data_IF_164877411964
#
_entry.id   IF_164877411964
#
_cell.length_a   1.000
_cell.length_b   1.000
_cell.length_c   1.000
_cell.angle_alpha   90.00
_cell.angle_beta   90.00
_cell.angle_gamma   90.00
#
_symmetry.space_group_name_H-M   'P 1'
#
loop_
_entity.id
_entity.type
_entity.pdbx_description
1 polymer ?
#
# COMPACT_ATOMS: atom_id res chain seq x y z
N UNK A 1 36.73 12.78 -14.57
CA UNK A 1 35.71 12.18 -13.25
C UNK A 1 35.65 11.07 -12.90
N UNK A 2 35.29 10.72 -11.96
CA UNK A 2 35.38 9.72 -10.76
C UNK A 2 33.65 9.09 -10.46
N UNK A 3 33.23 8.09 -10.49
CA UNK A 3 32.03 7.02 -10.31
C UNK A 3 32.56 7.30 -8.72
N UNK A 4 31.33 7.51 -8.28
CA UNK A 4 31.16 7.39 -6.58
C UNK A 4 29.88 6.60 -6.51
N UNK A 5 30.00 5.26 -5.72
CA UNK A 5 28.73 4.57 -5.19
C UNK A 5 28.62 5.12 -3.78
N UNK A 6 27.41 5.06 -3.03
CA UNK A 6 26.40 5.03 -1.80
C UNK A 6 26.12 3.73 -1.46
N UNK A 7 26.23 3.26 -0.22
CA UNK A 7 26.24 2.16 0.41
C UNK A 7 25.36 2.79 1.56
N UNK A 8 23.98 1.84 1.70
CA UNK A 8 23.26 1.99 3.26
C UNK A 8 22.91 0.38 3.40
N UNK A 9 23.48 -0.28 4.59
CA UNK A 9 23.14 -1.42 5.35
C UNK A 9 24.12 -2.79 4.15
N UNK A 10 25.30 -1.67 3.71
CA UNK A 10 26.19 -2.54 2.71
C UNK A 10 25.85 -3.30 1.17
N UNK A 11 24.42 -2.48 0.79
CA UNK A 11 24.50 -2.38 -0.48
C UNK A 11 24.07 -1.20 -1.09
N UNK A 12 24.04 -1.18 -2.44
CA UNK A 12 24.41 -0.05 -3.02
C UNK A 12 23.20 0.83 -2.99
N UNK A 13 23.23 1.77 -2.89
CA UNK A 13 21.70 2.58 -3.07
C UNK A 13 21.47 4.00 -3.64
N UNK A 14 22.69 4.01 -4.62
CA UNK A 14 22.72 5.70 -5.37
C UNK A 14 24.17 5.49 -6.00
N UNK A 15 24.62 5.92 -7.37
CA UNK A 15 25.75 6.45 -7.56
C UNK A 15 25.68 7.18 -8.61
N UNK A 16 26.52 8.47 -8.94
CA UNK A 16 26.61 9.41 -9.45
C UNK A 16 28.23 9.76 -9.80
N UNK A 17 28.42 10.26 -10.63
CA UNK A 17 29.34 10.84 -11.74
C UNK A 17 29.87 12.56 -10.76
N UNK A 18 31.18 12.31 -10.38
CA UNK A 18 31.72 13.85 -10.00
C UNK A 18 33.01 13.99 -10.02
N UNK A 19 33.71 15.00 -10.08
CA UNK A 19 34.91 15.56 -10.07
C UNK A 19 35.87 15.65 -8.67
N UNK A 20 34.81 15.23 -7.71
CA UNK A 20 35.06 15.41 -6.19
C UNK A 20 33.98 14.53 -5.56
N UNK A 21 34.69 14.06 -4.22
CA UNK A 21 33.76 12.88 -3.33
C UNK A 21 32.96 13.81 -2.99
N UNK A 22 31.75 12.92 -3.16
CA UNK A 22 30.35 13.71 -2.48
C UNK A 22 30.40 13.69 -1.18
N UNK A 23 29.55 14.96 -0.90
CA UNK A 23 29.19 15.23 0.79
C UNK A 23 28.54 14.25 1.37
N UNK A 24 28.90 13.42 2.38
CA UNK A 24 27.57 12.49 2.70
C UNK A 24 28.78 11.52 3.43
N UNK A 25 28.08 10.21 4.41
CA UNK A 25 28.46 9.70 4.69
C UNK A 25 28.58 8.63 3.91
N UNK A 26 29.23 7.01 3.64
CA UNK A 26 29.33 5.82 3.14
C UNK A 26 29.38 6.31 1.57
N UNK A 27 29.67 6.95 1.07
CA UNK A 27 30.70 6.95 -0.60
C UNK A 27 31.71 6.21 -0.47
N UNK A 28 32.28 5.67 -1.90
CA UNK A 28 33.07 5.24 -2.13
C UNK A 28 33.39 5.29 -3.60
N UNK A 29 34.44 5.09 -4.05
CA UNK A 29 34.88 5.28 -5.41
C UNK A 29 34.66 4.35 -6.02
N UNK A 30 33.99 4.11 -6.92
CA UNK A 30 33.83 2.78 -7.99
C UNK A 30 35.14 2.24 -8.41
N UNK A 31 35.02 0.77 -8.21
CA UNK A 31 36.02 0.22 -9.50
C UNK A 31 36.46 0.60 -10.53
N UNK A 32 37.51 0.11 -11.06
CA UNK A 32 37.90 0.47 -12.35
C UNK A 32 37.14 -0.13 -13.59
N UNK A 33 36.46 -1.45 -12.78
CA UNK A 33 35.80 -2.15 -14.27
C UNK A 33 34.16 -2.36 -13.65
N UNK A 34 33.97 -0.75 -13.23
CA UNK A 34 32.70 -0.33 -12.91
C UNK A 34 31.99 -0.81 -13.94
N UNK A 35 30.31 -1.47 -13.84
CA UNK A 35 29.31 -1.70 -14.83
C UNK A 35 28.31 -1.05 -14.17
N UNK A 36 27.48 -0.21 -15.29
CA UNK A 36 25.89 0.28 -14.83
C UNK A 36 24.94 -0.46 -15.25
N UNK A 37 25.06 -1.63 -15.45
CA UNK A 37 24.26 -2.72 -15.13
C UNK A 37 24.44 -3.99 -14.42
N UNK A 38 25.24 -3.71 -13.61
CA UNK A 38 25.53 -4.46 -12.70
C UNK A 38 25.04 -3.77 -11.18
N UNK A 39 25.07 -4.26 -9.89
CA UNK A 39 24.69 -3.99 -8.50
C UNK A 39 25.83 -4.37 -8.12
N UNK A 40 26.24 -3.43 -6.63
CA UNK A 40 27.70 -3.67 -5.90
C UNK A 40 27.07 -3.43 -4.42
N UNK A 41 27.81 -4.28 -3.51
CA UNK A 41 27.87 -4.62 -2.23
C UNK A 41 29.13 -4.44 -1.55
N UNK A 42 29.05 -4.07 -0.32
CA UNK A 42 30.29 -4.01 0.71
C UNK A 42 30.62 -5.17 1.31
N UNK A 43 31.49 -6.12 1.41
CA UNK A 43 32.15 -7.29 1.86
C UNK A 43 32.52 -6.36 3.51
N UNK A 44 32.05 -7.80 4.54
CA UNK A 44 32.95 -7.38 5.66
C UNK A 44 34.34 -6.66 5.98
N UNK A 45 34.82 -6.74 5.14
CA UNK A 45 36.05 -6.04 5.43
C UNK A 45 35.77 -4.75 4.13
N UNK A 46 35.10 -4.28 4.06
CA UNK A 46 35.01 -2.82 3.89
C UNK A 46 35.15 -2.51 1.80
N UNK A 47 35.50 -3.93 1.17
CA UNK A 47 35.69 -3.78 -0.28
C UNK A 47 34.32 -4.02 -0.97
N UNK A 48 34.42 -3.31 -1.82
CA UNK A 48 33.37 -3.62 -3.39
C UNK A 48 33.16 -4.67 -3.50
N UNK A 49 32.37 -5.20 -3.79
CA UNK A 49 32.09 -6.60 -4.50
C UNK A 49 31.04 -6.06 -5.44
N UNK A 50 30.26 -6.84 -6.83
CA UNK A 50 29.94 -7.37 -6.92
C UNK A 50 28.63 -8.05 -6.97
N UNK A 51 27.51 -7.93 -6.78
CA UNK A 51 25.95 -8.60 -6.06
C UNK A 51 26.35 -9.71 -7.25
N UNK A 52 26.12 -11.05 -6.54
CA UNK A 52 25.58 -12.04 -7.08
C UNK A 52 23.80 -11.95 -7.61
N UNK A 53 23.60 -12.84 -8.98
CA UNK A 53 22.41 -12.64 -9.15
C UNK A 53 21.20 -13.53 -8.58
N UNK A 54 21.60 -14.39 -7.54
CA UNK A 54 21.02 -15.21 -7.06
C UNK A 54 20.42 -14.87 -5.38
N UNK A 55 21.44 -13.80 -4.88
CA UNK A 55 21.23 -12.87 -3.77
C UNK A 55 20.13 -12.06 -4.06
N UNK A 56 20.70 -11.37 -5.21
CA UNK A 56 19.34 -10.19 -5.76
C UNK A 56 18.45 -10.49 -5.91
N UNK A 57 17.76 -12.03 -6.68
CA UNK A 57 16.43 -12.84 -6.63
C UNK A 57 15.81 -13.52 -5.19
N UNK A 58 16.86 -13.67 -4.16
CA UNK A 58 16.70 -13.96 -2.90
C UNK A 58 15.94 -13.02 -2.19
N UNK A 59 16.89 -11.65 -2.33
CA UNK A 59 16.52 -10.67 -1.72
C UNK A 59 14.47 -9.81 -2.22
N UNK A 60 14.74 -9.72 -3.72
CA UNK A 60 13.56 -9.00 -4.16
C UNK A 60 12.42 -10.02 -3.53
N UNK A 61 12.71 -11.58 -3.60
CA UNK A 61 11.68 -12.41 -3.50
C UNK A 61 11.16 -12.21 -2.04
N UNK A 62 12.03 -12.03 -0.79
CA UNK A 62 12.14 -11.77 0.39
C UNK A 62 11.20 -10.47 0.89
N UNK A 63 11.38 -9.07 -0.33
CA UNK A 63 10.77 -8.23 -0.33
C UNK A 63 9.10 -8.16 -0.80
N UNK A 64 8.94 -9.09 -2.14
CA UNK A 64 7.72 -9.42 -2.36
C UNK A 64 7.24 -9.99 -1.55
N UNK A 65 7.50 -11.25 -0.67
CA UNK A 65 6.57 -11.42 0.19
C UNK A 65 6.85 -10.72 1.42
N UNK A 66 7.11 -10.08 2.39
CA UNK A 66 6.61 -9.11 3.15
C UNK A 66 5.79 -7.82 2.57
N UNK A 67 5.84 -7.78 1.21
CA UNK A 67 4.80 -7.18 0.83
C UNK A 67 3.30 -7.58 0.69
N UNK A 68 3.58 -9.14 0.13
CA UNK A 68 1.99 -9.84 -0.30
C UNK A 68 1.80 -9.68 1.57
N UNK A 69 1.97 -10.09 2.60
CA UNK A 69 2.00 -10.41 4.04
C UNK A 69 1.51 -9.05 4.32
N UNK A 70 1.84 -7.89 4.39
CA UNK A 70 1.24 -6.57 4.67
C UNK A 70 0.61 -6.00 4.06
N UNK A 71 0.00 -6.19 2.37
CA UNK A 71 -1.16 -6.38 1.59
C UNK A 71 -2.51 -7.46 2.54
N UNK A 72 -1.68 -8.27 3.04
CA UNK A 72 -2.80 -9.43 3.42
C UNK A 72 -3.36 -8.85 4.70
N UNK A 73 -2.85 -8.52 5.60
CA UNK A 73 -2.76 -8.24 6.81
C UNK A 73 -3.72 -6.83 6.85
N UNK A 74 -3.75 -5.69 5.87
CA UNK A 74 -4.67 -4.74 5.74
C UNK A 74 -5.99 -5.65 5.04
N UNK A 75 -5.94 -6.19 4.21
CA UNK A 75 -7.25 -6.84 4.03
C UNK A 75 -7.92 -7.81 5.23
N UNK A 76 -7.35 -8.42 5.79
CA UNK A 76 -8.00 -9.29 6.87
C UNK A 76 -8.21 -7.55 7.95
N UNK A 77 -7.55 -6.56 8.49
CA UNK A 77 -7.48 -5.85 9.78
C UNK A 77 -8.95 -4.72 8.80
N UNK A 78 -9.17 -4.49 7.79
CA UNK A 78 -10.51 -4.27 6.49
C UNK A 78 -11.85 -5.21 7.16
N UNK A 79 -11.67 -6.45 6.90
CA UNK A 79 -13.07 -7.35 7.22
C UNK A 79 -13.12 -7.60 8.49
N UNK A 80 -12.26 -7.30 9.13
CA UNK A 80 -12.62 -7.79 10.84
C UNK A 80 -13.48 -6.04 11.55
N UNK A 81 -12.59 -5.30 10.90
CA UNK A 81 -13.35 -3.85 11.08
C UNK A 81 -14.73 -3.83 10.70
N UNK A 82 -15.33 -4.89 10.19
CA UNK A 82 -16.86 -4.56 9.52
C UNK A 82 -17.39 -4.78 11.10
N UNK A 83 -17.32 -6.19 11.97
CA UNK A 83 -17.35 -6.49 12.88
C UNK A 83 -16.92 -5.96 13.83
N UNK A 84 -15.49 -5.28 14.21
CA UNK A 84 -15.25 -5.13 15.60
C UNK A 84 -15.40 -3.89 15.56
N UNK A 85 -15.53 -2.77 14.55
CA UNK A 85 -15.77 -1.13 14.59
C UNK A 85 -14.68 -0.53 14.22
N UNK A 86 -14.81 0.26 12.92
CA UNK A 86 -13.34 1.10 12.63
C UNK A 86 -13.05 2.09 12.92
N UNK A 87 -13.39 1.71 14.29
CA UNK A 87 -12.69 2.86 15.34
C UNK A 87 -12.58 2.24 16.51
N UNK A 88 -11.34 2.63 17.70
CA UNK A 88 -10.97 2.48 18.58
C UNK A 88 -11.94 2.29 19.38
N UNK A 89 -12.93 3.59 19.64
CA UNK A 89 -14.27 4.11 20.26
C UNK A 89 -15.02 3.24 20.02
N UNK A 90 -15.52 2.56 18.51
CA UNK A 90 -16.55 2.11 18.25
C UNK A 90 -16.47 0.36 18.81
N UNK A 91 -14.92 -0.21 18.50
CA UNK A 91 -14.80 -1.34 18.83
C UNK A 91 -14.91 -1.90 20.73
N UNK A 92 -14.48 -0.29 21.62
CA UNK A 92 -14.75 -0.53 22.83
C UNK A 92 -16.18 -0.38 23.42
N UNK A 93 -17.16 0.34 22.12
CA UNK A 93 -18.57 0.36 22.62
C UNK A 93 -19.16 -1.16 22.59
N UNK A 94 -18.94 -1.72 21.28
CA UNK A 94 -19.68 -2.65 21.23
C UNK A 94 -18.86 -3.92 22.26
N UNK A 95 -17.25 -3.88 22.39
CA UNK A 95 -17.22 -4.64 23.59
C UNK A 95 -17.93 -4.60 24.89
N UNK A 96 -18.21 -3.20 25.30
CA UNK A 96 -19.12 -2.99 26.60
C UNK A 96 -20.32 -3.39 25.83
N UNK A 97 -21.28 -3.03 24.89
CA UNK A 97 -22.25 -3.89 24.77
C UNK A 97 -23.09 -5.41 24.69
N UNK A 98 -21.72 -6.04 24.41
CA UNK A 98 -21.62 -7.28 23.99
C UNK A 98 -21.28 -8.51 25.86
N UNK A 99 -20.54 -7.24 26.45
CA UNK A 99 -20.72 -7.87 28.16
C UNK A 99 -21.94 -7.18 29.07
N UNK A 100 -22.17 -6.08 28.50
CA UNK A 100 -23.55 -6.39 29.07
C UNK A 100 -24.95 -7.21 28.56
N UNK A 101 -24.31 -7.73 27.40
CA UNK A 101 -25.87 -8.46 27.42
C UNK A 101 -25.63 -10.11 27.24
N UNK A 102 -24.52 -10.18 27.71
CA UNK A 102 -23.82 -11.72 28.17
C UNK A 102 -24.42 -11.51 29.66
N UNK A 103 -24.09 -10.53 30.62
CA UNK A 103 -24.17 -10.54 31.86
C UNK A 103 -26.16 -10.56 31.39
N UNK A 104 -26.85 -9.71 31.01
CA UNK A 104 -28.42 -9.58 31.34
C UNK A 104 -28.84 -11.00 30.73
N UNK A 105 -28.01 -11.81 29.88
CA UNK A 105 -29.02 -13.11 28.97
C UNK A 105 -28.44 -14.25 30.55
N UNK A 106 -27.41 -13.87 31.07
CA UNK A 106 -27.20 -14.98 32.11
C UNK A 106 -28.22 -14.94 33.77
N UNK A 107 -28.57 -13.66 33.73
CA UNK A 107 -29.65 -13.81 35.04
C UNK A 107 -30.76 -12.88 34.65
N UNK A 108 -31.90 -13.28 33.73
CA UNK A 108 -32.70 -12.33 32.90
C UNK A 108 -34.14 -11.97 34.17
N UNK A 109 -34.12 -12.59 35.29
CA UNK A 109 -35.13 -12.09 36.20
C UNK A 109 -34.47 -10.73 37.32
N UNK A 110 -32.65 -10.82 37.27
CA UNK A 110 -31.84 -9.85 38.27
C UNK A 110 -31.20 -8.86 37.38
N UNK A 111 -31.96 -8.26 36.18
CA UNK A 111 -30.88 -7.08 35.56
C UNK A 111 -29.67 -6.48 36.15
N UNK A 112 -28.86 -6.68 36.48
CA UNK A 112 -27.77 -5.50 36.91
C UNK A 112 -28.17 -4.05 36.15
N UNK A 113 -28.52 -2.58 36.51
CA UNK A 113 -28.97 -1.35 36.43
C UNK A 113 -28.04 -0.57 35.52
N UNK A 114 -26.41 -1.30 35.49
CA UNK A 114 -25.42 -0.54 34.73
C UNK A 114 -25.38 -1.35 32.92
N UNK A 115 -25.64 -2.87 33.44
CA UNK A 115 -25.68 -3.44 32.09
C UNK A 115 -27.08 -2.96 31.14
N UNK A 116 -28.05 -2.85 32.34
CA UNK A 116 -29.56 -2.17 31.70
C UNK A 116 -29.56 -0.58 30.73
N UNK A 117 -28.65 -0.07 31.87
CA UNK A 117 -28.12 1.60 31.01
C UNK A 117 -27.71 1.72 29.81
N UNK A 118 -26.89 0.59 29.30
CA UNK A 118 -25.79 0.27 28.07
C UNK A 118 -26.90 -0.32 26.90
N UNK A 119 -27.96 -1.15 27.38
CA UNK A 119 -28.76 -1.37 26.22
C UNK A 119 -30.16 -0.82 25.94
N UNK A 120 -30.79 -0.57 27.09
CA UNK A 120 -31.69 0.39 26.67
C UNK A 120 -31.94 1.18 25.72
N UNK A 121 -31.20 2.02 25.70
CA UNK A 121 -31.48 2.93 24.56
C UNK A 121 -31.57 2.39 23.29
N UNK A 122 -30.65 1.38 23.03
CA UNK A 122 -30.44 0.16 21.85
C UNK A 122 -31.54 -0.22 21.90
N UNK A 123 -32.33 -0.56 22.24
CA UNK A 123 -33.56 -1.66 22.85
C UNK A 123 -35.09 -0.78 22.47
N UNK A 124 -35.22 0.98 23.06
CA UNK A 124 -35.88 1.53 23.00
C UNK A 124 -36.10 2.04 21.41
N UNK A 125 -35.03 2.40 20.71
CA UNK A 125 -34.67 2.96 19.06
C UNK A 125 -35.28 1.42 18.37
N UNK A 126 -35.35 0.39 18.51
CA UNK A 126 -36.06 -1.08 18.22
C UNK A 126 -36.65 -1.07 18.14
N UNK A 127 -38.04 -0.57 19.65
CA UNK A 127 -39.66 -1.20 20.16
C UNK A 127 -39.03 -2.44 20.55
N UNK A 128 -38.11 -2.77 20.99
CA UNK A 128 -38.34 -4.06 21.57
C UNK A 128 -37.60 -4.10 22.46
N UNK A 129 -37.68 -5.28 23.61
CA UNK A 129 -37.60 -5.47 25.10
C UNK A 129 -35.62 -5.59 25.05
N UNK A 130 -35.31 -4.65 26.33
CA UNK A 130 -34.13 -5.33 26.99
C UNK A 130 -33.09 -6.87 26.66
N UNK A 131 -34.35 -7.48 27.03
CA UNK A 131 -33.50 -8.88 26.80
C UNK A 131 -33.95 -9.11 25.35
N UNK A 132 -34.74 -9.17 24.77
CA UNK A 132 -34.56 -9.29 23.30
C UNK A 132 -33.46 -8.36 22.76
N UNK A 133 -33.39 -7.07 22.73
CA UNK A 133 -31.96 -6.53 22.57
C UNK A 133 -30.73 -7.37 22.80
N UNK A 134 -30.46 -7.71 23.82
CA UNK A 134 -29.12 -8.91 24.47
C UNK A 134 -29.40 -9.70 23.47
N UNK A 135 -30.21 -10.50 23.23
CA UNK A 135 -30.10 -11.89 22.18
C UNK A 135 -29.78 -11.21 21.23
N UNK A 136 -30.15 -10.53 20.24
CA UNK A 136 -29.60 -9.66 19.15
C UNK A 136 -28.05 -9.52 19.28
N UNK A 137 -27.92 -8.92 20.57
CA UNK A 137 -26.24 -8.65 20.45
C UNK A 137 -25.47 -9.88 20.32
N UNK A 138 -26.05 -10.84 21.40
CA UNK A 138 -25.34 -12.07 21.59
C UNK A 138 -25.04 -12.89 19.96
N UNK A 139 -26.27 -12.69 19.27
CA UNK A 139 -26.04 -13.37 18.31
C UNK A 139 -25.20 -12.47 17.18
N UNK A 140 -25.28 -11.49 16.95
CA UNK A 140 -24.59 -10.67 16.36
C UNK A 140 -22.76 -11.33 16.64
N UNK A 141 -22.61 -11.17 18.36
CA UNK A 141 -21.32 -11.77 18.13
C UNK A 141 -21.27 -12.44 18.12
N UNK A 142 -21.73 -13.64 17.97
CA UNK A 142 -21.20 -15.23 17.92
C UNK A 142 -20.93 -15.12 15.95
N UNK A 143 -21.76 -14.76 15.46
CA UNK A 143 -21.74 -14.65 13.80
C UNK A 143 -19.92 -13.76 13.91
N UNK A 144 -19.51 -12.92 13.94
CA UNK A 144 -18.44 -11.94 14.45
C UNK A 144 -17.60 -13.06 14.42
N UNK A 145 -17.46 -13.43 15.82
CA UNK A 145 -16.73 -14.15 15.89
C UNK A 145 -16.42 -15.86 15.23
N UNK A 146 -17.14 -16.33 14.77
CA UNK A 146 -16.97 -17.38 13.71
C UNK A 146 -16.70 -16.66 12.12
N UNK A 147 -17.36 -15.20 11.98
CA UNK A 147 -16.20 -15.12 11.12
C UNK A 147 -14.90 -14.62 10.85
N UNK A 148 -14.95 -13.95 12.12
CA UNK A 148 -13.20 -13.66 12.65
C UNK A 148 -12.23 -15.11 12.50
N UNK A 149 -12.62 -16.04 13.12
CA UNK A 149 -12.05 -17.62 13.29
C UNK A 149 -11.56 -17.70 11.77
N UNK A 150 -13.03 -17.71 10.61
CA UNK A 150 -12.40 -17.87 9.63
C UNK A 150 -11.44 -17.31 8.85
N UNK A 151 -11.73 -15.91 9.10
CA UNK A 151 -10.50 -15.04 8.53
C UNK A 151 -9.34 -15.50 8.92
N UNK A 152 -9.29 -15.52 10.33
CA UNK A 152 -7.53 -16.02 10.76
C UNK A 152 -7.12 -17.27 10.32
N UNK A 153 -8.08 -18.27 10.22
CA UNK A 153 -7.61 -19.35 9.51
C UNK A 153 -7.00 -19.55 8.10
N UNK A 154 -7.53 -18.53 7.32
CA UNK A 154 -7.26 -18.19 6.04
C UNK A 154 -5.96 -17.29 5.96
N UNK A 155 -5.92 -16.55 6.62
CA UNK A 155 -4.72 -15.57 7.15
C UNK A 155 -3.18 -16.40 7.25
N UNK A 156 -3.52 -17.30 8.47
CA UNK A 156 -2.49 -18.39 8.81
C UNK A 156 -2.20 -19.24 7.54
N UNK A 157 -3.20 -19.91 6.74
CA UNK A 157 -3.03 -20.58 5.45
C UNK A 157 -2.11 -19.88 4.23
N UNK A 158 -2.61 -18.43 4.37
CA UNK A 158 -1.49 -17.54 3.08
C UNK A 158 -0.36 -17.04 3.81
N UNK A 159 -0.16 -16.97 4.96
CA UNK A 159 0.92 -16.86 5.80
C UNK A 159 2.03 -17.84 5.22
N UNK A 160 1.64 -18.88 5.37
CA UNK A 160 1.90 -19.99 5.53
C UNK A 160 2.83 -20.29 4.13
N UNK A 161 1.67 -20.46 3.12
CA UNK A 161 1.97 -20.78 1.58
C UNK A 161 2.80 -19.49 0.85
N UNK A 162 2.86 -18.34 1.58
CA UNK A 162 3.88 -16.92 1.46
C UNK A 162 5.40 -17.23 2.06
N UNK A 163 5.32 -17.95 2.94
CA UNK A 163 6.79 -18.13 3.16
C UNK A 163 7.34 -19.47 2.26
N UNK A 164 6.55 -20.44 2.67
CA UNK A 164 6.87 -21.38 1.54
C UNK A 164 7.08 -21.21 0.19
N UNK A 165 6.94 -20.14 -0.95
CA UNK A 165 6.87 -19.86 -1.84
C UNK A 165 8.68 -20.06 -2.16
N UNK A 166 9.12 -20.60 -3.35
CA UNK A 166 10.49 -20.25 -3.52
C UNK A 166 10.58 -19.87 -4.86
N UNK A 167 10.14 -19.01 -5.71
CA UNK A 167 10.07 -17.71 -6.49
C UNK A 167 9.15 -17.16 -6.61
N UNK A 168 9.57 -16.08 -7.33
CA UNK A 168 8.61 -15.29 -7.63
C UNK A 168 7.36 -15.20 -8.77
N UNK A 169 7.31 -16.03 -9.53
CA UNK A 169 6.46 -16.87 -9.96
C UNK A 169 5.67 -17.61 -9.65
N UNK A 170 5.84 -18.30 -8.62
CA UNK A 170 5.16 -18.99 -7.77
C UNK A 170 4.35 -18.44 -6.83
N UNK A 171 5.31 -17.48 -5.86
CA UNK A 171 4.72 -16.43 -5.04
C UNK A 171 3.54 -15.69 -5.99
N UNK A 172 3.46 -15.07 -7.20
CA UNK A 172 2.85 -14.44 -8.16
C UNK A 172 1.37 -15.14 -8.43
N UNK A 173 1.83 -16.42 -8.58
CA UNK A 173 0.50 -17.65 -8.85
C UNK A 173 0.03 -17.61 -7.78
N UNK A 174 0.28 -17.71 -6.92
CA UNK A 174 -0.70 -17.80 -5.42
C UNK A 174 -1.14 -16.62 -5.16
N UNK A 175 -0.62 -15.31 -5.52
CA UNK A 175 -1.69 -14.11 -4.84
C UNK A 175 -2.79 -14.02 -5.87
N UNK A 176 -2.29 -14.61 -6.93
CA UNK A 176 -3.58 -14.51 -8.06
C UNK A 176 -4.78 -15.86 -7.71
N UNK A 177 -4.27 -16.49 -7.51
CA UNK A 177 -5.40 -17.69 -6.92
C UNK A 177 -5.99 -17.50 -5.75
N UNK A 178 -5.16 -16.71 -4.57
CA UNK A 178 -6.07 -16.10 -3.46
C UNK A 178 -6.75 -14.90 -4.07
N UNK A 179 -6.58 -13.82 -4.24
CA UNK A 179 -7.33 -13.02 -5.19
C UNK A 179 -8.74 -13.31 -5.87
N UNK A 180 -8.61 -14.63 -6.60
CA UNK A 180 -9.62 -15.13 -7.20
C UNK A 180 -10.63 -15.68 -6.48
N UNK A 181 -9.82 -16.92 -5.35
CA UNK A 181 -10.49 -17.45 -4.49
C UNK A 181 -11.46 -16.24 -3.09
N UNK A 182 -10.92 -14.87 -2.87
CA UNK A 182 -11.25 -14.10 -2.41
C UNK A 182 -12.79 -13.62 -3.10
N UNK A 183 -12.35 -12.49 -4.50
CA UNK A 183 -13.55 -12.93 -5.26
C UNK A 183 -14.45 -13.17 -5.31
N UNK A 184 -14.38 -14.46 -5.28
CA UNK A 184 -15.62 -15.67 -5.80
C UNK A 184 -16.48 -15.76 -4.50
N UNK A 185 -15.42 -15.98 -3.22
CA UNK A 185 -16.28 -15.85 -1.89
C UNK A 185 -17.07 -14.51 -1.40
N UNK A 186 -16.45 -13.80 -2.07
CA UNK A 186 -17.29 -12.26 -1.43
C UNK A 186 -18.82 -12.23 -2.51
N UNK A 187 -18.35 -12.59 -3.45
CA UNK A 187 -19.91 -12.61 -4.71
C UNK A 187 -20.94 -13.76 -4.23
N UNK A 188 -20.27 -14.67 -3.76
CA UNK A 188 -21.27 -15.99 -2.95
C UNK A 188 -22.10 -15.45 -1.47
N UNK A 189 -21.21 -14.88 -1.47
CA UNK A 189 -21.82 -14.21 0.55
C UNK A 189 -22.72 -12.84 0.21
N UNK A 190 -23.18 -12.27 -0.95
CA UNK A 190 -24.08 -11.27 -1.65
C UNK A 190 -25.20 -11.77 -1.89
N UNK A 191 -25.89 -12.07 -1.18
CA UNK A 191 -27.70 -12.14 -1.50
C UNK A 191 -28.37 -12.81 0.30
N UNK A 192 -28.36 -11.61 0.96
CA UNK A 192 -29.86 -11.87 1.77
C UNK A 192 -30.09 -10.42 2.16
N UNK A 193 -30.87 -9.91 1.55
CA UNK A 193 -31.63 -8.27 1.61
C UNK A 193 -31.99 -7.95 0.34
N UNK A 194 -32.86 -7.17 0.09
CA UNK A 194 -33.32 -5.82 -1.28
C UNK A 194 -32.29 -4.84 -0.16
N UNK A 195 -31.37 -4.57 -1.05
CA UNK A 195 -30.75 -3.20 -0.67
C UNK A 195 -31.35 -1.95 -1.88
N UNK A 196 -32.32 -1.37 -0.86
CA UNK A 196 -32.59 0.03 -1.39
C UNK A 196 -31.45 0.86 -1.65
N UNK A 197 -30.53 1.37 -2.35
CA UNK A 197 -29.54 2.03 -3.31
C UNK A 197 -30.27 3.10 -3.53
N UNK A 198 -30.20 4.22 -3.38
CA UNK A 198 -30.91 5.18 -3.66
C UNK A 198 -29.47 5.71 -4.33
N UNK A 199 -29.55 5.30 -6.14
CA UNK A 199 -28.73 5.88 -6.79
C UNK A 199 -28.68 7.61 -7.04
N UNK A 200 -28.39 8.56 -5.97
CA UNK A 200 -28.28 9.83 -6.45
C UNK A 200 -27.03 10.45 -6.89
N UNK A 201 -26.35 9.93 -7.53
CA UNK A 201 -25.09 9.83 -8.07
C UNK A 201 -24.95 9.23 -9.59
N UNK A 202 -25.67 10.31 -10.38
CA UNK A 202 -25.24 9.66 -12.01
C UNK A 202 -23.84 9.24 -12.22
N UNK A 203 -23.73 8.22 -13.28
CA UNK A 203 -22.15 7.60 -13.68
C UNK A 203 -21.16 8.98 -13.04
N UNK A 204 -20.52 8.33 -12.29
CA UNK A 204 -19.38 9.55 -12.07
C UNK A 204 -18.47 9.05 -13.44
N UNK A 205 -18.22 9.47 -14.36
CA UNK A 205 -17.21 9.31 -15.40
C UNK A 205 -15.72 9.09 -14.54
N UNK A 206 -15.60 7.82 -14.53
CA UNK A 206 -14.34 7.74 -13.97
C UNK A 206 -12.60 8.49 -15.17
N UNK A 207 -13.01 9.64 -15.00
CA UNK A 207 -11.91 10.19 -15.86
C UNK A 207 -10.42 9.33 -15.20
N UNK A 208 -10.12 8.72 -16.25
CA UNK A 208 -8.54 7.60 -15.92
C UNK A 208 -7.96 9.11 -16.20
N UNK A 209 -7.30 9.32 -15.13
CA UNK A 209 -6.11 10.12 -14.80
C UNK A 209 -5.09 9.88 -15.59
N UNK A 210 -4.48 10.25 -17.16
CA UNK A 210 -3.64 10.42 -17.90
C UNK A 210 -2.70 10.90 -17.15
N UNK A 211 -2.21 9.16 -16.20
CA UNK A 211 -0.82 9.73 -15.18
C UNK A 211 0.27 9.55 -16.11
N UNK A 212 0.75 10.22 -17.42
CA UNK A 212 2.00 10.30 -17.94
C UNK A 212 2.36 11.55 -17.70
N UNK A 213 2.98 11.79 -16.64
CA UNK A 213 3.95 12.72 -15.78
C UNK A 213 4.99 12.50 -16.48
N UNK A 214 6.18 12.57 -17.86
CA UNK A 214 7.64 12.28 -18.13
C UNK A 214 8.07 13.39 -17.19
N UNK A 215 9.53 12.66 -16.56
CA UNK A 215 10.31 13.50 -16.17
C UNK A 215 11.68 13.79 -16.86
N UNK A 216 12.40 14.73 -17.64
CA UNK A 216 13.08 14.56 -18.29
C UNK A 216 14.65 15.52 -17.51
N UNK A 217 15.84 14.80 -17.33
CA UNK A 217 17.13 15.43 -16.85
C UNK A 217 17.90 15.41 -17.77
N UNK A 218 18.71 16.73 -17.59
CA UNK A 218 19.42 16.77 -18.48
C UNK A 218 20.13 18.60 -18.57
N UNK A 219 20.98 18.85 -18.92
CA UNK A 219 21.70 20.25 -19.52
C UNK A 219 21.19 21.29 -20.20
N UNK A 220 21.11 22.13 -19.53
CA UNK A 220 20.67 23.56 -19.92
C UNK A 220 21.49 25.04 -20.03
N UNK A 221 22.61 25.01 -20.22
CA UNK A 221 23.35 26.38 -20.19
C UNK A 221 22.77 27.08 -20.42
N UNK A 222 22.06 28.11 -21.61
CA UNK A 222 20.95 28.79 -21.79
C UNK A 222 19.77 28.99 -20.90
N UNK A 223 19.47 28.28 -20.33
CA UNK A 223 18.39 28.22 -19.53
C UNK A 223 18.21 29.43 -18.76
N UNK A 224 16.67 30.13 -18.87
CA UNK A 224 17.04 31.58 -17.78
C UNK A 224 16.48 30.70 -15.98
N UNK A 225 17.89 31.11 -15.43
CA UNK A 225 18.23 30.75 -14.36
C UNK A 225 17.13 31.25 -13.27
N UNK A 226 16.11 32.01 -13.30
CA UNK A 226 15.39 32.21 -12.47
C UNK A 226 13.59 31.20 -12.49
N UNK A 227 13.77 31.32 -13.75
CA UNK A 227 12.66 30.29 -14.18
C UNK A 227 12.99 28.66 -13.95
N UNK A 228 13.93 28.23 -14.58
CA UNK A 228 15.12 26.76 -14.69
C UNK A 228 15.81 26.77 -13.49
N UNK A 229 15.25 26.94 -12.63
CA UNK A 229 16.97 27.04 -11.20
C UNK A 229 17.61 25.87 -10.99
N UNK A 230 19.04 25.57 -10.93
CA UNK A 230 19.58 24.67 -11.00
C UNK A 230 18.78 23.20 -9.56
N UNK A 231 18.69 22.36 -10.18
CA UNK A 231 18.23 21.22 -9.48
C UNK A 231 16.83 21.20 -8.76
N UNK A 232 16.32 22.08 -9.02
CA UNK A 232 14.92 22.12 -8.65
C UNK A 232 13.87 21.43 -9.89
N UNK A 233 12.97 20.87 -9.60
CA UNK A 233 12.08 20.44 -10.77
C UNK A 233 11.35 21.22 -11.14
N UNK A 234 10.90 21.80 -12.30
CA UNK A 234 10.00 22.67 -12.94
C UNK A 234 9.10 22.09 -13.97
N UNK A 235 7.78 21.89 -13.62
CA UNK A 235 6.56 21.43 -14.68
C UNK A 235 6.52 22.18 -16.09
N UNK A 236 6.61 21.73 -16.66
CA UNK A 236 6.28 22.28 -18.62
C UNK A 236 4.87 21.72 -19.22
N UNK A 237 3.73 22.07 -18.47
CA UNK A 237 2.73 21.63 -19.12
C UNK A 237 2.12 22.02 -20.53
N UNK A 238 2.92 21.12 -21.28
CA UNK A 238 2.86 21.07 -22.52
C UNK A 238 2.92 22.09 -23.64
N UNK A 239 3.28 23.36 -22.62
CA UNK A 239 3.72 24.53 -23.59
C UNK A 239 5.02 24.92 -24.46
N UNK A 240 4.80 24.74 -25.79
CA UNK A 240 6.04 24.79 -26.60
C UNK A 240 6.50 26.36 -26.36
N UNK A 241 6.05 27.07 -25.99
CA UNK A 241 6.73 28.63 -25.41
C UNK A 241 7.23 28.69 -24.02
N UNK A 242 7.03 28.12 -23.43
CA UNK A 242 8.24 27.51 -22.21
C UNK A 242 8.86 26.72 -22.50
N UNK A 243 9.11 25.76 -23.33
CA UNK A 243 9.94 24.75 -23.61
C UNK A 243 10.75 25.51 -24.15
N UNK A 244 11.06 26.63 -25.41
CA UNK A 244 11.67 27.65 -26.14
C UNK A 244 12.79 27.89 -24.68
N UNK A 245 12.49 28.70 -23.57
CA UNK A 245 13.06 28.86 -22.41
C UNK A 245 14.21 28.40 -21.98
N UNK A 246 14.48 26.90 -22.23
CA UNK A 246 15.55 26.19 -22.01
C UNK A 246 16.47 26.46 -23.07
N UNK A 247 16.88 27.37 -23.39
CA UNK A 247 17.62 27.73 -24.68
C UNK A 247 18.00 26.59 -25.60
N UNK A 248 18.58 26.15 -26.70
CA UNK A 248 18.75 25.81 -27.73
C UNK A 248 20.28 25.41 -27.51
N UNK A 249 20.77 25.06 -26.40
CA UNK A 249 22.47 24.14 -26.29
C UNK A 249 21.62 23.23 -24.78
N UNK A 250 22.29 22.49 -24.43
CA UNK A 250 22.59 21.37 -23.85
C UNK A 250 21.04 20.43 -24.42
N UNK A 251 20.90 19.22 -23.91
CA UNK A 251 20.30 17.75 -23.62
C UNK A 251 18.95 18.26 -23.33
N UNK A 252 18.06 19.29 -22.59
CA UNK A 252 17.09 19.10 -22.23
C UNK A 252 16.21 19.83 -23.40
N UNK A 253 16.26 20.87 -24.14
CA UNK A 253 15.55 20.96 -24.91
C UNK A 253 14.94 20.87 -25.78
N UNK A 254 16.26 19.67 -26.43
CA UNK A 254 15.55 18.48 -27.85
C UNK A 254 15.03 17.81 -27.17
N UNK A 255 15.26 16.98 -25.88
CA UNK A 255 14.42 15.70 -25.22
C UNK A 255 12.87 16.15 -25.04
N UNK A 256 12.45 16.99 -24.63
CA UNK A 256 11.41 18.19 -24.40
C UNK A 256 10.71 18.47 -26.02
N UNK A 257 11.35 18.82 -26.94
CA UNK A 257 11.03 18.40 -28.17
C UNK A 257 10.80 17.76 -28.98
N UNK A 258 11.39 16.08 -28.21
CA UNK A 258 11.02 15.07 -29.08
C UNK A 258 9.74 13.86 -28.46
N UNK A 259 9.62 14.37 -27.47
CA UNK A 259 8.51 13.93 -26.41
C UNK A 259 7.12 14.83 -26.72
N UNK A 260 7.36 16.15 -26.75
CA UNK A 260 5.98 16.81 -26.89
C UNK A 260 5.03 16.39 -28.08
N UNK A 261 5.60 16.19 -29.22
CA UNK A 261 4.47 15.53 -30.70
C UNK A 261 4.31 14.38 -30.25
N UNK A 262 4.69 13.18 -29.79
CA UNK A 262 3.91 11.75 -29.07
C UNK A 262 3.56 12.12 -28.10
N UNK A 263 2.98 13.13 -27.34
CA UNK A 263 2.04 13.14 -26.20
C UNK A 263 0.76 13.46 -26.74
N UNK A 264 0.38 14.65 -27.86
CA UNK A 264 -0.40 15.16 -28.50
C UNK A 264 -1.19 14.23 -29.61
N UNK A 265 -0.65 13.08 -29.54
CA UNK A 265 -1.35 11.79 -30.86
C UNK A 265 -1.92 10.33 -29.73
N UNK A 266 -1.97 10.88 -28.29
CA UNK A 266 -2.41 9.76 -27.16
C UNK A 266 -3.84 10.17 -26.83
#
# INVERSE_FOLDING_TARGET
MSIYIRFENDKQVETTILESKPKGKNWYEAPKDFDWQKSYCLTEGGKIAQRNQEDIELELLQNAKFSALSNLRAYYDNYTNQYTGHSHQKSKSYAIQAKAAKSILAAPESIDEKDKEIIEPLAKVRGITVIEMARIIEEKVKKAVKAIVKCEELEDMAKRKIEEAKSEVELQALLNDFKQRMQKKMTEQFLHGVNVIEVTSGAKVVRTAKLSVIGVIGTAPEADGQKFPLNKPVLIAGSLKEAVKLGKKGTLFSAVMEYFPKLVQQ
#
